data_IF_161918322892
#
_entry.id   IF_161918322892
#
_cell.length_a   1.000
_cell.length_b   1.000
_cell.length_c   1.000
_cell.angle_alpha   90.00
_cell.angle_beta   90.00
_cell.angle_gamma   90.00
#
_symmetry.space_group_name_H-M   'P 1'
#
loop_
_entity.id
_entity.type
_entity.pdbx_description
1 polymer ?
#
# COMPACT_ATOMS: atom_id res chain seq x y z
N UNK A 1 -3.69 -13.23 2.10
CA UNK A 1 -3.02 -12.47 0.54
C UNK A 1 -3.22 -13.05 -0.46
N UNK A 2 -3.28 -14.58 -0.56
CA UNK A 2 -3.65 -15.74 -2.08
C UNK A 2 -5.17 -15.39 -2.40
N UNK A 3 -5.69 -15.95 -1.29
CA UNK A 3 -7.39 -15.72 -1.38
C UNK A 3 -8.14 -14.65 -1.60
N UNK A 4 -7.47 -13.43 -1.17
CA UNK A 4 -7.96 -12.23 -1.32
C UNK A 4 -7.33 -11.72 -3.13
N UNK A 5 -6.18 -12.12 -3.29
CA UNK A 5 -6.01 -11.83 -4.77
C UNK A 5 -6.71 -12.64 -5.91
N UNK A 6 -7.22 -13.73 -5.46
CA UNK A 6 -7.56 -14.87 -6.68
C UNK A 6 -9.16 -14.01 -5.95
N UNK A 7 -10.11 -13.26 -5.46
CA UNK A 7 -11.37 -12.58 -5.25
C UNK A 7 -11.38 -11.36 -6.30
N UNK A 8 -9.89 -10.90 -5.62
CA UNK A 8 -9.82 -9.70 -6.45
C UNK A 8 -10.23 -10.00 -8.12
N UNK A 9 -9.50 -11.10 -8.49
CA UNK A 9 -8.69 -11.62 -9.79
C UNK A 9 -10.55 -11.76 -10.98
N UNK A 10 -10.97 -12.80 -9.71
CA UNK A 10 -12.21 -13.24 -9.99
C UNK A 10 -13.28 -12.32 -10.23
N UNK A 11 -13.37 -11.27 -9.31
CA UNK A 11 -13.88 -9.53 -9.47
C UNK A 11 -13.90 -9.01 -10.64
N UNK A 12 -12.74 -9.03 -11.25
CA UNK A 12 -11.78 -8.48 -12.95
C UNK A 12 -12.82 -9.27 -13.93
N UNK A 13 -12.99 -10.37 -14.08
CA UNK A 13 -12.88 -11.49 -15.04
C UNK A 13 -14.98 -11.61 -15.03
N UNK A 14 -15.44 -10.95 -13.83
CA UNK A 14 -16.48 -10.97 -13.55
C UNK A 14 -17.05 -9.58 -14.59
N UNK A 15 -16.46 -8.31 -14.23
CA UNK A 15 -16.57 -7.45 -14.79
C UNK A 15 -16.27 -7.61 -16.13
N UNK A 16 -15.10 -8.39 -16.87
CA UNK A 16 -14.85 -8.45 -18.39
C UNK A 16 -16.38 -9.18 -18.79
N UNK A 17 -17.11 -10.13 -18.26
CA UNK A 17 -17.80 -11.08 -18.70
C UNK A 17 -19.56 -10.25 -19.34
N UNK A 18 -19.69 -8.79 -17.93
CA UNK A 18 -20.67 -8.24 -17.91
C UNK A 18 -20.54 -7.04 -19.28
N UNK A 19 -19.51 -7.32 -19.32
CA UNK A 19 -19.27 -5.97 -20.61
C UNK A 19 -19.02 -6.80 -21.88
N UNK A 20 -18.92 -8.18 -21.77
CA UNK A 20 -18.68 -8.64 -22.83
C UNK A 20 -20.42 -9.34 -23.73
N UNK A 21 -21.04 -9.38 -22.29
CA UNK A 21 -22.47 -9.66 -22.50
C UNK A 21 -23.07 -8.41 -23.05
N UNK A 22 -22.94 -7.27 -23.26
CA UNK A 22 -23.16 -5.63 -23.31
C UNK A 22 -24.09 -5.28 -22.10
N UNK A 23 -24.05 -5.93 -20.61
CA UNK A 23 -24.82 -5.42 -19.88
C UNK A 23 -24.09 -4.56 -18.72
N UNK A 24 -24.84 -3.42 -18.43
CA UNK A 24 -23.58 -2.06 -17.75
C UNK A 24 -22.69 -2.98 -16.35
N UNK A 25 -21.98 -2.71 -16.71
CA UNK A 25 -20.87 -2.78 -15.79
C UNK A 25 -20.03 -2.07 -15.04
N UNK A 26 -20.89 -0.78 -15.09
CA UNK A 26 -19.66 0.80 -14.48
C UNK A 26 -19.23 0.05 -13.21
N UNK A 27 -20.21 0.05 -12.07
CA UNK A 27 -20.49 -0.42 -10.45
C UNK A 27 -19.63 -1.42 -10.41
N UNK A 28 -19.60 -2.71 -11.24
CA UNK A 28 -18.56 -3.61 -11.05
C UNK A 28 -17.20 -3.75 -11.28
N UNK A 29 -16.79 -2.58 -12.85
CA UNK A 29 -15.31 -2.37 -12.71
C UNK A 29 -15.03 -1.15 -11.69
N UNK A 30 -15.90 -0.88 -11.26
CA UNK A 30 -15.51 0.30 -10.15
C UNK A 30 -15.02 -0.39 -8.73
N UNK A 31 -15.87 -1.76 -8.41
CA UNK A 31 -15.63 -2.39 -7.45
C UNK A 31 -13.96 -3.37 -7.68
N UNK A 32 -14.37 -3.67 -9.27
CA UNK A 32 -12.83 -4.14 -9.28
C UNK A 32 -11.88 -3.48 -8.90
N UNK A 33 -11.49 -2.45 -9.99
CA UNK A 33 -10.43 -1.49 -9.30
C UNK A 33 -9.99 -1.05 -8.19
N UNK A 34 -11.02 -0.57 -7.05
CA UNK A 34 -11.32 -0.39 -5.85
C UNK A 34 -10.21 -1.76 -5.36
N UNK A 35 -10.88 -2.71 -5.44
CA UNK A 35 -10.35 -3.95 -4.71
C UNK A 35 -8.52 -4.85 -5.32
N UNK A 36 -8.26 -4.53 -6.30
CA UNK A 36 -7.24 -4.48 -7.10
C UNK A 36 -6.20 -3.62 -6.23
N UNK A 37 -6.69 -2.36 -6.40
CA UNK A 37 -5.51 -1.05 -5.90
C UNK A 37 -5.62 -1.71 -4.32
N UNK A 38 -6.62 -1.95 -3.71
CA UNK A 38 -5.90 -2.58 -1.86
C UNK A 38 -5.25 -3.41 -1.75
N UNK A 39 -5.97 -4.18 -2.51
CA UNK A 39 -5.16 -5.78 -2.78
C UNK A 39 -2.92 -5.64 -3.27
N UNK A 40 -3.16 -4.51 -4.08
CA UNK A 40 -1.80 -3.90 -4.42
C UNK A 40 -0.92 -3.44 -3.09
N UNK A 41 -1.84 -2.49 -2.48
CA UNK A 41 -1.00 -2.10 -1.25
C UNK A 41 -0.87 -2.77 -0.13
N UNK A 42 -2.04 -3.62 -0.12
CA UNK A 42 -1.43 -4.67 1.19
C UNK A 42 -0.37 -5.82 0.57
N UNK A 43 -0.27 -6.00 -0.63
CA UNK A 43 0.58 -6.87 -0.64
C UNK A 43 2.29 -6.27 -0.77
N UNK A 44 2.20 -5.20 -1.22
CA UNK A 44 3.66 -4.11 -1.11
C UNK A 44 3.55 -3.91 0.46
N UNK A 45 2.84 -3.70 1.32
CA UNK A 45 2.71 -3.68 3.08
C UNK A 45 3.15 -4.83 3.30
N UNK A 46 2.80 -5.95 3.30
CA UNK A 46 3.21 -7.47 4.07
C UNK A 46 4.60 -7.28 3.17
N UNK A 47 5.40 -6.84 1.99
CA UNK A 47 6.42 -7.50 1.27
C UNK A 47 7.41 -6.16 2.26
N UNK A 48 6.74 -4.89 2.35
CA UNK A 48 7.87 -4.22 3.03
C UNK A 48 8.41 -5.35 4.54
N UNK A 49 7.27 -5.46 5.38
CA UNK A 49 7.14 -6.23 6.20
C UNK A 49 8.10 -7.71 6.64
N UNK A 50 8.04 -8.29 4.95
CA UNK A 50 8.80 -9.79 4.97
C UNK A 50 10.21 -9.24 4.45
N UNK A 51 10.46 -7.74 3.84
CA UNK A 51 11.62 -7.53 3.26
C UNK A 51 12.15 -6.11 4.02
N UNK A 52 11.51 -5.89 4.86
CA UNK A 52 11.98 -4.94 6.40
C UNK A 52 11.71 -4.55 7.60
N UNK A 53 11.71 -5.68 7.98
CA UNK A 53 11.20 -6.62 9.08
C UNK A 53 12.63 -7.08 9.54
N UNK A 54 13.89 -6.54 8.66
CA UNK A 54 15.28 -6.75 8.75
C UNK A 54 15.65 -5.51 9.62
N UNK A 55 14.62 -4.19 9.38
CA UNK A 55 15.00 -2.37 9.63
C UNK A 55 14.81 -2.02 10.74
N UNK A 56 13.50 -3.05 11.17
CA UNK A 56 12.78 -2.14 11.97
C UNK A 56 13.49 -2.36 13.89
N UNK A 57 14.90 -3.76 13.45
CA UNK A 57 15.31 -3.88 15.05
C UNK A 57 16.93 -3.21 14.46
N UNK A 58 16.74 -1.54 13.76
CA UNK A 58 17.55 -0.93 14.04
C UNK A 58 17.65 -0.61 15.29
N UNK A 59 18.25 -1.20 16.19
CA UNK A 59 18.96 -0.61 17.69
C UNK A 59 18.64 0.40 17.62
N UNK A 60 17.96 1.04 18.91
CA UNK A 60 17.93 2.53 19.17
C UNK A 60 18.84 2.10 20.01
N UNK A 61 20.21 2.34 19.76
CA UNK A 61 21.55 2.62 21.06
C UNK A 61 20.73 4.10 21.44
N UNK A 62 20.65 3.41 22.94
CA UNK A 62 19.57 5.36 23.15
C UNK A 62 21.42 5.62 23.62
N UNK A 63 21.27 7.01 22.67
CA UNK A 63 22.57 7.65 22.85
C UNK A 63 21.59 8.91 23.93
N UNK A 64 22.50 8.14 25.20
CA UNK A 64 22.57 9.06 26.21
C UNK A 64 23.97 9.31 25.68
N UNK A 65 24.00 10.12 25.37
CA UNK A 65 25.44 11.19 26.02
C UNK A 65 25.33 11.66 26.92
N UNK A 66 26.19 12.04 27.75
CA UNK A 66 26.34 12.26 29.18
C UNK A 66 26.31 13.73 29.35
N UNK A 67 25.26 14.47 28.67
CA UNK A 67 25.22 16.00 28.84
C UNK A 67 23.77 16.08 27.98
N UNK A 68 22.80 15.48 27.63
CA UNK A 68 21.62 15.89 27.85
C UNK A 68 21.18 17.50 26.90
N UNK A 69 21.51 17.09 26.08
CA UNK A 69 20.67 18.14 24.92
C UNK A 69 20.37 17.86 23.39
N UNK A 70 19.53 17.57 23.50
CA UNK A 70 18.78 17.43 21.97
C UNK A 70 18.81 17.97 21.03
N UNK A 71 19.95 17.68 19.97
CA UNK A 71 20.22 18.47 18.50
C UNK A 71 19.16 17.92 17.98
N UNK A 72 17.95 18.75 17.24
CA UNK A 72 16.74 18.16 16.42
C UNK A 72 17.41 18.38 14.94
N UNK A 73 17.44 16.87 13.90
CA UNK A 73 17.98 17.56 12.44
C UNK A 73 17.09 17.78 12.11
N UNK A 74 17.32 19.21 11.18
CA UNK A 74 16.60 19.86 10.21
C UNK A 74 15.87 18.92 9.59
N UNK A 75 14.70 18.68 9.48
CA UNK A 75 13.91 18.11 7.97
C UNK A 75 13.80 19.31 6.66
N UNK A 76 14.29 18.50 6.16
CA UNK A 76 14.56 19.11 4.76
C UNK A 76 12.47 19.02 3.96
N UNK A 77 12.68 19.83 3.75
CA UNK A 77 10.83 20.21 2.86
C UNK A 77 10.72 19.23 2.37
N UNK A 78 9.53 18.99 2.49
CA UNK A 78 8.65 18.28 1.93
C UNK A 78 7.71 18.67 0.97
N UNK A 79 7.81 18.29 -0.69
CA UNK A 79 7.41 18.89 -1.76
C UNK A 79 6.12 18.11 -1.59
N UNK A 80 4.69 18.88 -1.29
CA UNK A 80 3.50 18.43 -2.06
C UNK A 80 3.43 17.50 -3.39
N UNK A 81 3.07 15.98 -3.40
CA UNK A 81 3.03 15.53 -4.53
C UNK A 81 1.72 14.66 -4.05
N UNK A 82 0.58 15.43 -3.37
CA UNK A 82 -0.86 15.02 -3.54
C UNK A 82 -1.65 16.09 -4.17
N UNK A 83 -1.18 15.42 -6.10
CA UNK A 83 -2.15 16.12 -6.96
C UNK A 83 -1.19 15.85 -8.22
N UNK A 84 -1.92 14.44 -8.27
CA UNK A 84 -2.07 13.76 -9.83
C UNK A 84 -2.11 12.50 -9.90
N UNK A 85 -3.29 11.93 -8.85
CA UNK A 85 -3.81 10.73 -9.83
C UNK A 85 -5.35 10.25 -9.55
#
# INVERSE_FOLDING_TARGET
>A
MATELEAARQLVLYAARLKDSSQPSLQQASMAKLKASEMAEQICSDAIQIFGGYGYMEDYPGLHDSHGTLVAPKSTKVPTIFNAW
#
